data_IF_630911361244
#
_entry.id   IF_630911361244
#
_cell.length_a   1.000
_cell.length_b   1.000
_cell.length_c   1.000
_cell.angle_alpha   90.00
_cell.angle_beta   90.00
_cell.angle_gamma   90.00
#
_symmetry.space_group_name_H-M   'P 1'
#
loop_
_entity.id
_entity.type
_entity.pdbx_description
1 polymer ?
#
# COMPACT_ATOMS: atom_id res chain seq x y z
N UNK A 1 -43.32 -22.01 -38.81
CA UNK A 1 -43.37 -20.66 -38.57
C UNK A 1 -41.92 -20.35 -37.86
N UNK A 2 -41.52 -19.82 -38.80
CA UNK A 2 -39.86 -19.06 -38.09
C UNK A 2 -40.03 -17.79 -38.27
N UNK A 3 -39.12 -17.15 -36.69
CA UNK A 3 -39.50 -16.03 -36.42
C UNK A 3 -38.18 -15.05 -37.30
N UNK A 4 -39.12 -14.11 -37.72
CA UNK A 4 -38.47 -12.93 -39.09
C UNK A 4 -37.50 -12.10 -37.34
N UNK A 5 -36.40 -12.78 -37.32
CA UNK A 5 -35.32 -11.98 -36.68
C UNK A 5 -34.37 -10.97 -37.52
N UNK A 6 -34.31 -9.85 -37.57
CA UNK A 6 -33.41 -9.06 -38.42
C UNK A 6 -31.87 -9.17 -38.02
N UNK A 7 -31.16 -9.44 -39.39
CA UNK A 7 -29.98 -10.36 -39.39
C UNK A 7 -28.96 -8.61 -39.02
N UNK A 8 -28.40 -8.82 -38.42
CA UNK A 8 -27.24 -7.62 -37.78
C UNK A 8 -26.17 -8.26 -38.96
N UNK A 9 -25.84 -7.04 -39.60
CA UNK A 9 -24.43 -7.02 -40.39
C UNK A 9 -23.74 -6.40 -39.89
N UNK A 10 -22.25 -7.02 -39.01
CA UNK A 10 -21.73 -6.51 -38.59
C UNK A 10 -20.83 -6.30 -39.34
N UNK A 11 -20.19 -4.86 -39.70
CA UNK A 11 -18.68 -4.51 -40.46
C UNK A 11 -17.42 -5.29 -40.08
N UNK A 12 -16.92 -5.31 -41.21
CA UNK A 12 -15.33 -6.27 -41.33
C UNK A 12 -14.87 -5.61 -39.91
N UNK A 13 -13.80 -6.58 -38.73
CA UNK A 13 -12.88 -6.18 -37.92
C UNK A 13 -12.17 -5.01 -38.34
N UNK A 14 -11.85 -3.94 -37.47
CA UNK A 14 -10.81 -2.68 -38.13
C UNK A 14 -10.08 -2.64 -36.85
N UNK A 15 -8.73 -2.70 -36.84
CA UNK A 15 -7.72 -2.41 -35.67
C UNK A 15 -7.82 -1.50 -35.46
N UNK A 16 -8.15 -0.56 -34.13
CA UNK A 16 -8.43 0.93 -33.97
C UNK A 16 -6.69 0.89 -33.29
N UNK A 17 -6.15 2.19 -33.55
CA UNK A 17 -4.51 2.64 -33.20
C UNK A 17 -5.13 3.00 -31.74
N UNK A 18 -4.96 2.53 -30.86
CA UNK A 18 -5.14 3.26 -29.25
C UNK A 18 -4.45 4.42 -29.03
N UNK A 19 -5.30 6.09 -28.90
CA UNK A 19 -4.82 6.73 -28.28
C UNK A 19 -3.66 6.69 -27.00
N UNK A 20 -2.15 7.12 -26.93
CA UNK A 20 -1.65 7.18 -26.01
C UNK A 20 -2.21 8.46 -25.12
N UNK A 21 -2.93 7.79 -23.91
CA UNK A 21 -2.96 8.42 -22.92
C UNK A 21 -2.00 9.04 -22.36
N UNK A 22 -1.78 10.31 -22.01
CA UNK A 22 -0.95 10.71 -21.04
C UNK A 22 -0.42 9.80 -19.70
N UNK A 23 0.81 9.22 -19.43
CA UNK A 23 0.82 8.75 -18.73
C UNK A 23 1.58 9.75 -17.44
N UNK A 24 1.71 9.67 -15.95
CA UNK A 24 2.82 10.24 -15.15
C UNK A 24 1.66 10.66 -13.97
N UNK A 25 1.50 9.88 -12.88
CA UNK A 25 1.06 10.28 -11.97
C UNK A 25 1.84 11.40 -11.18
N UNK A 26 1.58 12.21 -10.82
CA UNK A 26 2.27 12.79 -9.55
C UNK A 26 3.51 12.15 -8.73
N UNK A 27 4.24 12.82 -8.72
CA UNK A 27 5.33 11.79 -7.82
C UNK A 27 4.85 11.74 -6.75
N UNK A 28 4.89 10.53 -5.68
CA UNK A 28 4.43 10.53 -4.13
C UNK A 28 5.62 10.68 -3.09
N UNK A 29 5.63 11.25 -2.19
CA UNK A 29 6.09 10.99 -0.88
C UNK A 29 5.91 10.04 -0.09
N UNK A 30 6.62 8.94 0.12
CA UNK A 30 6.44 7.51 0.78
C UNK A 30 7.78 7.83 1.84
N UNK A 31 7.72 7.29 2.86
CA UNK A 31 8.40 7.23 4.28
C UNK A 31 9.33 5.82 3.42
N UNK A 32 10.75 6.12 3.64
CA UNK A 32 11.84 4.81 3.26
C UNK A 32 11.74 4.08 4.05
N UNK A 33 12.38 3.03 3.95
CA UNK A 33 12.52 2.15 4.86
C UNK A 33 12.86 2.47 6.21
N UNK A 34 14.14 3.31 6.50
CA UNK A 34 14.65 3.50 7.80
C UNK A 34 13.56 4.55 8.17
N UNK A 35 12.63 4.95 7.81
CA UNK A 35 11.65 5.87 8.65
C UNK A 35 10.59 5.04 8.98
N UNK A 36 9.93 4.23 7.79
CA UNK A 36 9.23 3.11 8.38
C UNK A 36 9.41 2.37 9.23
N UNK A 37 10.71 1.85 9.61
CA UNK A 37 11.34 1.02 10.89
C UNK A 37 11.25 1.95 11.92
N UNK A 38 11.61 3.15 12.08
CA UNK A 38 11.74 4.18 13.04
C UNK A 38 10.36 4.73 13.65
N UNK A 39 9.74 4.42 12.99
CA UNK A 39 7.80 5.20 13.28
C UNK A 39 7.05 3.29 13.41
N UNK A 40 7.18 2.28 12.79
CA UNK A 40 6.32 0.93 13.38
C UNK A 40 7.03 0.26 14.57
N UNK A 41 8.35 0.45 14.30
CA UNK A 41 9.49 -0.78 15.17
C UNK A 41 9.34 -0.42 16.71
N UNK A 42 8.66 0.48 17.71
CA UNK A 42 7.95 0.60 18.80
C UNK A 42 6.78 -0.14 18.85
N UNK A 43 5.92 -0.23 17.79
CA UNK A 43 4.86 -0.97 17.79
C UNK A 43 5.07 -2.21 18.02
N UNK A 44 5.79 -2.79 17.17
CA UNK A 44 5.91 -4.20 16.32
C UNK A 44 6.73 -4.58 18.07
N UNK A 45 7.54 -4.00 18.65
CA UNK A 45 7.96 -4.03 19.95
C UNK A 45 6.90 -4.80 21.00
N UNK A 46 6.10 -3.40 21.10
CA UNK A 46 5.23 -3.41 22.07
C UNK A 46 4.71 -4.89 21.87
N UNK A 47 3.84 -5.08 20.82
CA UNK A 47 2.96 -6.46 20.00
C UNK A 47 4.02 -7.68 21.07
N UNK A 48 4.98 -7.60 20.11
CA UNK A 48 6.04 -8.85 20.59
C UNK A 48 5.88 -9.28 21.98
N UNK A 49 6.00 -7.71 22.77
CA UNK A 49 5.96 -7.85 24.16
C UNK A 49 5.00 -8.67 24.63
N UNK A 50 3.58 -8.25 24.38
CA UNK A 50 2.42 -8.44 24.65
C UNK A 50 2.61 -10.09 24.25
N UNK A 51 2.80 -10.64 23.05
CA UNK A 51 2.54 -11.99 22.63
C UNK A 51 3.42 -12.91 23.66
N UNK A 52 4.39 -12.51 23.87
CA UNK A 52 5.71 -13.12 24.60
C UNK A 52 5.22 -13.03 26.31
N UNK A 53 4.08 -12.17 26.96
CA UNK A 53 3.63 -12.05 28.26
C UNK A 53 2.71 -13.06 28.15
N UNK A 54 1.75 -13.04 27.49
CA UNK A 54 0.52 -13.89 26.95
C UNK A 54 0.72 -15.06 26.90
N UNK A 55 1.94 -15.71 25.81
CA UNK A 55 2.64 -17.03 25.95
C UNK A 55 2.73 -17.86 26.72
N UNK A 56 2.94 -17.35 27.98
CA UNK A 56 3.52 -17.86 29.61
C UNK A 56 2.14 -18.31 30.05
N UNK A 57 0.68 -17.28 30.03
CA UNK A 57 -0.39 -18.05 30.49
C UNK A 57 -0.89 -18.70 29.70
N UNK A 58 -0.67 -18.85 28.25
CA UNK A 58 -1.10 -19.87 27.49
C UNK A 58 -0.83 -21.23 27.74
N UNK A 59 0.60 -21.56 28.18
CA UNK A 59 1.49 -22.57 28.08
C UNK A 59 0.67 -23.07 29.73
N UNK A 60 -0.11 -22.22 30.45
CA UNK A 60 -0.24 -22.57 31.73
C UNK A 60 -1.76 -23.46 32.01
N UNK A 61 -3.05 -23.07 30.29
CA UNK A 61 -4.32 -23.46 30.60
C UNK A 61 -4.32 -25.07 30.09
N UNK A 62 -4.70 -25.70 30.92
CA UNK A 62 -5.11 -26.81 30.88
C UNK A 62 -6.22 -27.52 29.39
N UNK A 63 -6.75 -26.50 29.25
CA UNK A 63 -8.28 -26.29 28.07
C UNK A 63 -7.81 -26.07 26.96
N UNK A 64 -6.16 -25.95 26.41
CA UNK A 64 -5.51 -25.81 25.56
C UNK A 64 -6.25 -24.71 24.19
N UNK A 65 -7.02 -23.78 24.72
CA UNK A 65 -7.83 -22.57 24.18
C UNK A 65 -6.63 -21.92 23.85
N UNK A 66 -6.02 -21.62 22.45
CA UNK A 66 -5.24 -20.28 22.16
C UNK A 66 -6.47 -19.39 21.56
N UNK A 67 -6.12 -18.66 22.37
CA UNK A 67 -6.89 -17.29 21.89
C UNK A 67 -6.28 -16.58 20.22
N UNK A 68 -7.88 -16.68 19.36
CA UNK A 68 -7.26 -16.10 18.21
C UNK A 68 -6.95 -14.35 18.16
N UNK A 69 -5.53 -14.08 17.76
CA UNK A 69 -5.05 -12.60 17.92
C UNK A 69 -5.38 -12.53 16.09
N UNK A 70 -6.14 -11.43 16.47
CA UNK A 70 -6.16 -10.34 15.24
C UNK A 70 -5.28 -9.37 15.19
N UNK A 71 -4.59 -9.21 13.60
CA UNK A 71 -4.03 -7.77 13.72
C UNK A 71 -4.51 -7.28 12.65
N UNK A 72 -4.75 -6.04 12.51
CA UNK A 72 -5.14 -5.25 11.38
C UNK A 72 -3.85 -4.37 11.24
N UNK A 73 -3.85 -4.12 9.15
CA UNK A 73 -2.69 -3.58 9.16
C UNK A 73 -3.13 -2.58 7.79
N UNK A 74 -3.10 -1.47 7.64
CA UNK A 74 -3.53 -0.50 6.94
C UNK A 74 -2.11 -0.29 6.25
N UNK A 75 -2.26 -0.91 4.73
CA UNK A 75 -1.29 -1.15 4.13
C UNK A 75 -1.17 -0.07 2.46
N UNK A 76 0.17 0.61 2.00
CA UNK A 76 -0.08 1.06 0.51
C UNK A 76 0.45 -0.05 -0.51
N UNK A 77 -0.36 -0.46 -1.55
CA UNK A 77 -0.04 -0.88 -2.47
C UNK A 77 -1.14 -1.91 -3.19
N UNK A 78 -0.78 -3.07 -3.75
CA UNK A 78 -1.55 -4.24 -3.98
C UNK A 78 -1.43 -5.17 -3.20
N UNK A 79 -2.52 -4.97 -2.41
CA UNK A 79 -2.70 -6.03 -0.97
C UNK A 79 -2.41 -7.45 -1.45
N UNK A 80 -2.63 -7.85 -2.49
CA UNK A 80 -2.04 -9.58 -2.79
C UNK A 80 -0.54 -9.42 -2.85
N UNK A 81 0.54 -8.57 -2.82
CA UNK A 81 1.63 -8.72 -2.62
C UNK A 81 2.07 -9.21 -0.87
N UNK A 82 1.47 -7.96 -0.17
CA UNK A 82 1.10 -8.16 1.35
C UNK A 82 0.50 -9.67 1.57
N UNK A 83 -0.79 -10.31 0.97
CA UNK A 83 -1.12 -11.16 1.55
C UNK A 83 0.10 -12.65 1.10
N UNK A 84 1.01 -12.08 0.20
CA UNK A 84 1.90 -13.61 0.17
C UNK A 84 3.35 -13.28 1.19
N UNK A 85 3.61 -12.27 1.63
CA UNK A 85 3.86 -12.08 2.55
C UNK A 85 3.60 -12.27 3.64
N UNK A 86 2.79 -12.48 4.21
CA UNK A 86 1.63 -12.95 5.54
C UNK A 86 1.61 -14.35 5.30
N UNK A 87 1.33 -14.91 4.45
CA UNK A 87 1.23 -16.51 4.28
C UNK A 87 2.77 -17.09 3.91
N UNK A 88 3.62 -16.75 3.58
CA UNK A 88 4.89 -16.71 3.58
C UNK A 88 5.91 -17.04 5.00
N UNK A 89 5.34 -16.25 6.12
CA UNK A 89 5.31 -16.09 7.36
C UNK A 89 4.22 -16.77 8.12
N UNK A 90 3.49 -17.62 7.41
CA UNK A 90 2.17 -18.72 8.27
C UNK A 90 1.54 -17.39 9.26
N UNK A 91 1.06 -16.43 9.18
CA UNK A 91 0.37 -15.68 9.62
C UNK A 91 -1.56 -16.15 8.93
N UNK A 92 -2.56 -16.47 9.35
CA UNK A 92 -3.52 -16.38 8.51
C UNK A 92 -4.31 -15.21 7.69
N UNK A 93 -5.24 -15.27 7.09
CA UNK A 93 -5.83 -13.92 6.76
C UNK A 93 -7.38 -14.07 6.63
N UNK A 94 -7.52 -13.24 7.04
CA UNK A 94 -8.86 -13.03 7.71
C UNK A 94 -9.73 -12.27 6.40
N UNK A 95 -9.39 -10.96 6.09
CA UNK A 95 -10.30 -10.53 5.04
C UNK A 95 -9.55 -9.13 4.33
N UNK A 96 -10.09 -8.47 3.83
CA UNK A 96 -9.72 -7.00 3.55
C UNK A 96 -10.75 -6.40 3.63
N UNK A 97 -10.68 -4.65 3.79
CA UNK A 97 -11.23 -3.43 4.08
C UNK A 97 -10.63 -2.66 2.93
N UNK A 98 -11.68 -2.17 1.95
CA UNK A 98 -11.49 -1.41 0.92
C UNK A 98 -11.52 0.00 1.65
N UNK A 99 -10.94 1.15 2.50
CA UNK A 99 -10.71 2.32 2.87
C UNK A 99 -10.63 3.32 1.39
N UNK A 100 -11.97 3.65 1.17
CA UNK A 100 -12.40 4.76 0.43
C UNK A 100 -12.04 5.93 0.96
N UNK A 101 -11.39 7.38 -0.07
CA UNK A 101 -11.03 8.30 0.50
C UNK A 101 -10.31 8.32 2.06
N UNK A 102 -9.59 8.07 2.55
CA UNK A 102 -7.76 8.01 2.86
C UNK A 102 -7.36 9.68 2.60
N UNK A 103 -7.51 10.48 3.87
CA UNK A 103 -6.99 11.49 3.56
C UNK A 103 -5.16 11.93 3.15
N UNK A 104 -4.32 12.28 2.75
CA UNK A 104 -3.29 12.26 2.60
C UNK A 104 -2.58 12.83 3.80
N UNK A 105 -1.66 12.13 4.55
CA UNK A 105 -0.74 12.60 5.75
C UNK A 105 0.67 12.94 5.36
N UNK A 106 1.06 13.46 6.58
CA UNK A 106 2.41 13.51 6.50
C UNK A 106 3.23 13.33 5.44
N UNK A 107 3.45 11.82 6.29
CA UNK A 107 4.35 10.54 5.16
C UNK A 107 4.41 10.34 3.65
N UNK A 108 2.42 10.64 3.52
CA UNK A 108 1.99 10.37 2.07
C UNK A 108 1.13 11.04 1.42
N UNK A 109 2.18 11.97 1.05
CA UNK A 109 1.68 13.34 0.07
C UNK A 109 2.48 12.69 -1.35
N UNK A 110 1.51 13.79 -2.34
CA UNK A 110 1.75 14.35 -3.66
C UNK A 110 2.93 15.11 -3.70
N UNK A 111 3.87 15.27 -4.40
CA UNK A 111 5.16 16.05 -4.12
C UNK A 111 4.52 17.63 -5.18
N UNK A 112 4.66 18.26 -4.54
CA UNK A 112 4.26 19.62 -5.16
C UNK A 112 5.45 20.45 -6.00
N UNK A 113 5.21 21.22 -7.19
CA UNK A 113 6.54 21.42 -7.76
C UNK A 113 7.20 22.25 -6.89
N UNK A 114 7.05 22.68 -5.73
CA UNK A 114 7.79 23.37 -4.67
C UNK A 114 8.84 22.18 -3.90
N UNK A 115 8.90 21.24 -3.98
CA UNK A 115 9.61 20.26 -3.17
C UNK A 115 10.30 19.72 -4.31
N UNK A 116 10.26 19.91 -5.62
CA UNK A 116 10.94 19.52 -6.45
C UNK A 116 11.86 20.40 -7.01
N UNK A 117 12.03 21.55 -6.16
CA UNK A 117 13.76 22.68 -6.77
C UNK A 117 14.97 22.07 -5.96
N UNK A 118 15.76 21.80 -6.68
CA UNK A 118 16.48 21.71 -6.65
C UNK A 118 17.23 22.60 -5.26
N UNK A 119 17.47 21.71 -4.52
CA UNK A 119 18.60 23.07 -3.06
C UNK A 119 20.06 22.92 -3.51
N UNK A 120 20.09 23.71 -4.63
CA UNK A 120 21.59 24.49 -5.23
C UNK A 120 21.20 25.96 -5.69
N UNK A 121 20.88 26.66 -4.58
CA UNK A 121 21.52 28.11 -4.45
C UNK A 121 22.79 28.06 -4.61
N UNK A 122 23.54 28.10 -5.42
CA UNK A 122 24.89 28.89 -5.58
C UNK A 122 25.09 30.54 -5.17
N UNK A 123 24.66 31.07 -4.17
CA UNK A 123 24.61 32.20 -3.67
C UNK A 123 25.95 32.40 -2.55
N UNK A 124 27.18 31.77 -3.65
CA UNK A 124 28.71 32.34 -2.84
C UNK A 124 29.10 33.37 -3.80
N UNK A 125 28.38 34.75 -3.03
CA UNK A 125 28.73 35.92 -3.44
C UNK A 125 30.08 36.16 -4.35
N UNK A 126 30.38 35.85 -6.02
CA UNK A 126 31.08 36.67 -6.25
C UNK A 126 31.72 38.02 -6.39
N UNK A 127 31.93 38.49 -5.34
CA UNK A 127 32.44 39.87 -4.99
C UNK A 127 33.68 39.75 -6.07
N UNK A 128 33.45 40.88 -7.13
CA UNK A 128 34.84 41.21 -7.82
C UNK A 128 35.32 43.04 -6.84
N UNK A 129 35.98 42.53 -5.82
CA UNK A 129 37.12 43.50 -5.86
C UNK A 129 38.45 43.23 -5.04
#
# INVERSE_FOLDING_TARGET
MASEQPLLIFPSFQRAKRDKGSGGGKPLHVPNKSEQIKHLGPQFKRLQQAFDAEKVALQTDPQGLFPEFVLVIETRGHIEDFHRAAQAIGIGWLGEIDLDDLEPDDDFTFWTKADSAPKNTWMGDFIWE
#
